data_IF_950956247541
#
_entry.id   IF_950956247541
#
_cell.length_a   1.000
_cell.length_b   1.000
_cell.length_c   1.000
_cell.angle_alpha   90.00
_cell.angle_beta   90.00
_cell.angle_gamma   90.00
#
_symmetry.space_group_name_H-M   'P 1'
#
loop_
_entity.id
_entity.type
_entity.pdbx_description
1 polymer ?
#
# COMPACT_ATOMS: atom_id res chain seq x y z
N UNK A 1 38.85 -65.29 -59.40
CA UNK A 1 39.32 -63.95 -60.10
C UNK A 1 38.61 -62.68 -59.81
N UNK A 2 39.92 -61.80 -59.27
CA UNK A 2 39.30 -60.19 -59.74
C UNK A 2 38.48 -59.53 -58.56
N UNK A 3 38.93 -59.15 -57.70
CA UNK A 3 38.68 -58.33 -56.19
C UNK A 3 38.16 -56.86 -56.97
N UNK A 4 36.78 -56.65 -56.37
CA UNK A 4 36.11 -55.43 -56.17
C UNK A 4 36.43 -54.73 -55.10
N UNK A 5 36.98 -53.31 -54.59
CA UNK A 5 37.31 -52.57 -53.66
C UNK A 5 35.87 -51.96 -53.24
N UNK A 6 36.04 -51.75 -51.93
CA UNK A 6 34.87 -51.23 -51.01
C UNK A 6 35.11 -49.22 -50.82
N UNK A 7 34.40 -48.36 -51.12
CA UNK A 7 34.71 -47.44 -50.80
C UNK A 7 33.89 -47.20 -49.81
N UNK A 8 35.17 -46.45 -48.80
CA UNK A 8 34.43 -45.51 -47.53
C UNK A 8 33.61 -44.99 -47.45
N UNK A 9 32.57 -44.74 -46.86
CA UNK A 9 31.52 -43.31 -46.51
C UNK A 9 31.66 -43.05 -45.23
N UNK A 10 32.52 -41.69 -45.05
CA UNK A 10 32.42 -41.41 -43.81
C UNK A 10 31.27 -40.22 -43.59
N UNK A 11 31.12 -40.57 -42.78
CA UNK A 11 29.61 -39.90 -42.42
C UNK A 11 30.24 -38.54 -41.01
N UNK A 12 30.16 -38.02 -41.50
CA UNK A 12 30.21 -36.59 -40.48
C UNK A 12 28.93 -36.65 -39.72
N UNK A 13 29.10 -36.50 -38.14
CA UNK A 13 28.42 -36.62 -37.63
C UNK A 13 28.07 -34.76 -37.16
N UNK A 14 27.16 -33.91 -37.45
CA UNK A 14 27.05 -32.73 -36.99
C UNK A 14 26.32 -32.63 -35.53
N UNK A 15 27.36 -31.84 -34.73
CA UNK A 15 26.98 -31.88 -33.21
C UNK A 15 26.14 -30.63 -33.55
N UNK A 16 24.84 -30.95 -33.44
CA UNK A 16 24.07 -29.63 -32.81
C UNK A 16 24.29 -29.22 -31.80
N UNK A 17 24.71 -28.32 -31.26
CA UNK A 17 25.05 -27.41 -29.75
C UNK A 17 23.55 -26.83 -29.56
N UNK A 18 23.55 -27.44 -28.74
CA UNK A 18 22.16 -27.11 -27.65
C UNK A 18 22.54 -25.89 -27.16
N UNK A 19 21.43 -24.47 -26.98
CA UNK A 19 22.23 -23.49 -26.53
C UNK A 19 21.50 -23.45 -25.12
N UNK A 20 22.97 -23.56 -23.78
CA UNK A 20 22.89 -23.20 -22.56
C UNK A 20 21.86 -22.69 -22.43
N UNK A 21 20.70 -22.87 -21.74
CA UNK A 21 19.64 -21.82 -21.02
C UNK A 21 21.02 -21.43 -19.95
N UNK A 22 21.55 -19.96 -20.02
CA UNK A 22 22.31 -19.43 -18.59
C UNK A 22 20.94 -19.14 -17.78
N UNK A 23 20.47 -19.97 -16.89
CA UNK A 23 20.18 -19.54 -15.90
C UNK A 23 20.39 -18.39 -14.91
N UNK A 24 19.32 -17.22 -14.70
CA UNK A 24 20.11 -16.14 -14.17
C UNK A 24 20.67 -16.36 -12.38
N UNK A 25 22.08 -16.95 -12.73
CA UNK A 25 22.38 -16.96 -11.61
C UNK A 25 22.31 -15.47 -10.83
N UNK A 26 21.77 -16.19 -9.38
CA UNK A 26 21.88 -14.63 -8.75
C UNK A 26 22.89 -13.02 -8.27
N UNK A 27 22.78 -12.37 -8.78
CA UNK A 27 23.77 -11.39 -9.20
C UNK A 27 25.04 -11.05 -7.60
N UNK A 28 24.55 -11.59 -6.42
CA UNK A 28 24.69 -11.55 -4.95
C UNK A 28 25.85 -12.54 -4.87
N UNK A 29 27.23 -12.16 -4.29
CA UNK A 29 27.57 -13.39 -3.86
C UNK A 29 27.27 -14.16 -2.56
N UNK A 30 27.26 -16.16 -2.71
CA UNK A 30 26.67 -16.40 -2.19
C UNK A 30 27.00 -16.13 0.01
N UNK A 31 27.86 -15.43 -0.48
CA UNK A 31 28.21 -15.22 1.20
C UNK A 31 28.19 -13.49 1.86
N UNK A 32 27.56 -12.67 0.83
CA UNK A 32 27.01 -11.62 1.16
C UNK A 32 25.47 -11.46 2.10
N UNK A 33 25.42 -11.17 3.43
CA UNK A 33 24.38 -11.01 4.01
C UNK A 33 23.65 -9.82 3.17
N UNK A 34 22.35 -9.67 2.51
CA UNK A 34 21.43 -8.30 2.32
C UNK A 34 21.50 -7.32 3.63
N UNK A 35 21.58 -6.33 2.87
CA UNK A 35 21.30 -5.45 4.12
C UNK A 35 20.30 -3.81 3.60
N UNK A 36 19.54 -4.07 4.48
CA UNK A 36 18.34 -2.74 4.08
C UNK A 36 18.23 -1.95 5.29
N UNK A 37 17.76 -0.65 4.83
CA UNK A 37 17.60 0.37 5.53
C UNK A 37 16.50 1.25 4.80
N UNK A 38 15.70 1.66 6.40
CA UNK A 38 14.08 1.80 6.04
C UNK A 38 14.13 3.39 6.80
N UNK A 39 13.26 4.27 5.69
CA UNK A 39 12.85 5.45 6.31
C UNK A 39 11.33 5.03 6.84
N UNK A 40 10.46 5.70 8.02
CA UNK A 40 9.27 6.14 7.98
C UNK A 40 8.96 7.39 8.85
N UNK A 41 8.19 7.90 7.88
CA UNK A 41 7.95 9.85 8.19
C UNK A 41 7.04 9.17 9.04
N UNK A 42 7.07 8.81 10.20
CA UNK A 42 5.66 9.15 11.59
C UNK A 42 6.70 7.62 12.21
N UNK A 43 5.66 7.53 13.39
CA UNK A 43 5.79 6.72 14.49
C UNK A 43 6.20 4.87 14.14
N UNK A 44 6.99 4.21 14.17
CA UNK A 44 6.40 2.96 13.80
C UNK A 44 5.15 2.04 14.81
N UNK A 45 4.74 2.95 16.39
CA UNK A 45 3.84 2.71 16.54
C UNK A 45 2.81 3.14 16.47
N UNK A 46 2.45 3.77 14.80
CA UNK A 46 1.19 4.20 14.84
C UNK A 46 0.02 3.18 15.27
N UNK A 47 -0.38 1.89 15.42
CA UNK A 47 -0.91 1.12 14.72
C UNK A 47 -1.92 1.37 13.41
N UNK A 48 -0.93 1.79 12.66
CA UNK A 48 -1.34 1.92 11.32
C UNK A 48 -0.69 1.65 10.19
N UNK A 49 -0.04 2.56 9.65
CA UNK A 49 0.70 2.46 8.02
C UNK A 49 1.89 2.47 8.72
N UNK A 50 2.11 3.21 9.21
CA UNK A 50 3.81 2.92 9.82
C UNK A 50 4.55 1.73 10.46
N UNK A 51 3.85 1.23 10.96
CA UNK A 51 3.86 -0.14 12.02
C UNK A 51 3.69 -1.18 10.74
N UNK A 52 2.86 -1.19 9.98
CA UNK A 52 2.55 -2.20 9.15
C UNK A 52 3.86 -2.36 8.21
N UNK A 53 4.80 -1.42 8.11
CA UNK A 53 5.79 -1.49 6.96
C UNK A 53 6.84 -1.49 7.95
N UNK A 54 6.68 -1.28 8.86
CA UNK A 54 7.79 -1.75 9.95
C UNK A 54 7.83 -3.58 10.54
N UNK A 55 6.50 -3.93 10.81
CA UNK A 55 6.58 -5.17 10.33
C UNK A 55 7.05 -5.80 9.43
N UNK A 56 6.37 -5.19 8.20
CA UNK A 56 7.05 -5.71 6.91
C UNK A 56 9.11 -5.86 6.97
N UNK A 57 9.46 -5.19 7.27
CA UNK A 57 11.38 -4.68 7.36
C UNK A 57 11.60 -5.48 8.51
N UNK A 58 10.75 -5.90 9.74
CA UNK A 58 11.17 -6.99 10.64
C UNK A 58 10.83 -8.51 10.05
N UNK A 59 9.77 -8.78 9.58
CA UNK A 59 9.24 -10.18 8.92
C UNK A 59 10.62 -10.38 7.58
N UNK A 60 11.00 -9.25 6.58
CA UNK A 60 12.20 -9.26 6.18
C UNK A 60 13.85 -10.37 6.70
N UNK A 61 13.34 -9.49 7.97
CA UNK A 61 14.75 -9.69 9.01
C UNK A 61 14.62 -11.06 8.92
N UNK A 62 13.71 -11.58 9.47
CA UNK A 62 13.23 -12.87 9.81
C UNK A 62 12.89 -13.72 9.71
N UNK A 63 12.42 -13.83 8.30
CA UNK A 63 12.01 -15.05 7.11
C UNK A 63 13.31 -14.53 6.11
N UNK A 64 13.77 -13.92 5.58
CA UNK A 64 15.06 -14.19 4.60
C UNK A 64 16.34 -13.31 4.74
N UNK A 65 16.19 -13.53 6.55
CA UNK A 65 18.00 -13.37 7.29
C UNK A 65 18.75 -12.21 6.36
N UNK A 66 18.16 -10.79 6.31
CA UNK A 66 18.83 -9.55 5.81
C UNK A 66 19.33 -9.02 7.06
N UNK A 67 20.20 -8.24 6.99
CA UNK A 67 20.76 -7.29 8.31
C UNK A 67 19.18 -6.25 8.00
N UNK A 68 18.86 -5.40 9.19
CA UNK A 68 17.97 -4.00 8.81
C UNK A 68 18.21 -2.87 9.70
N UNK A 69 17.58 -2.06 9.29
CA UNK A 69 18.26 -0.70 10.07
C UNK A 69 16.94 0.26 9.92
N UNK A 70 16.72 1.01 10.53
CA UNK A 70 15.31 1.95 10.20
C UNK A 70 15.75 3.31 11.00
N UNK A 71 14.88 4.82 10.20
CA UNK A 71 14.75 6.22 11.19
C UNK A 71 13.53 6.43 10.57
N UNK A 72 12.69 6.37 12.47
CA UNK A 72 11.48 6.67 12.20
C UNK A 72 11.05 8.18 12.90
N UNK A 73 10.14 8.33 12.58
CA UNK A 73 9.80 9.74 13.62
C UNK A 73 9.87 11.20 12.66
N UNK A 74 10.03 10.41 11.50
CA UNK A 74 10.92 11.67 10.66
C UNK A 74 9.73 12.64 10.26
N UNK A 75 9.66 13.69 10.30
CA UNK A 75 8.67 15.02 10.03
C UNK A 75 8.30 14.90 8.67
N UNK A 76 7.44 14.69 7.43
CA UNK A 76 7.15 14.54 6.53
C UNK A 76 7.48 15.75 5.79
N UNK A 77 8.72 17.05 6.04
CA UNK A 77 9.38 17.80 4.79
C UNK A 77 10.33 16.87 4.04
N UNK A 78 10.39 17.76 2.54
CA UNK A 78 10.97 17.18 2.18
C UNK A 78 13.08 17.21 1.94
N UNK A 79 13.14 17.87 2.75
CA UNK A 79 15.19 18.63 3.83
C UNK A 79 14.81 17.45 4.11
N UNK A 80 14.43 17.10 5.18
CA UNK A 80 14.19 16.19 6.63
C UNK A 80 14.60 14.47 5.69
N UNK A 81 13.38 14.46 4.85
CA UNK A 81 13.47 13.11 4.36
C UNK A 81 14.32 12.69 3.87
N UNK A 82 14.85 13.77 2.98
CA UNK A 82 16.63 13.58 2.01
C UNK A 82 17.82 13.11 2.86
N UNK A 83 17.43 14.22 3.90
CA UNK A 83 18.73 13.69 5.02
C UNK A 83 18.54 12.48 5.36
N UNK A 84 17.79 11.82 5.75
CA UNK A 84 17.66 10.91 6.26
C UNK A 84 17.65 9.65 4.94
N UNK A 85 17.19 9.51 4.46
CA UNK A 85 17.12 8.83 3.08
C UNK A 85 19.06 8.59 2.84
N UNK A 86 19.47 9.72 2.71
CA UNK A 86 21.28 10.08 2.85
C UNK A 86 21.87 9.25 3.86
N UNK A 87 21.58 9.41 5.01
CA UNK A 87 22.07 8.72 6.01
C UNK A 87 22.21 7.39 5.73
N UNK A 88 21.18 6.84 5.32
CA UNK A 88 20.97 5.17 4.93
C UNK A 88 21.31 5.10 3.70
N UNK A 89 21.66 5.74 2.70
CA UNK A 89 22.42 5.45 1.59
C UNK A 89 23.90 5.43 1.65
N UNK A 90 24.15 5.89 3.06
CA UNK A 90 25.89 6.13 3.01
C UNK A 90 26.42 5.36 4.19
N UNK A 91 25.13 4.65 4.85
CA UNK A 91 25.31 3.92 5.90
C UNK A 91 25.91 2.30 5.33
N UNK A 92 25.89 2.13 3.79
CA UNK A 92 26.25 0.85 3.08
C UNK A 92 25.28 0.25 3.10
N UNK A 93 23.78 0.09 3.26
CA UNK A 93 22.96 -0.45 2.83
C UNK A 93 23.22 -0.95 1.37
N UNK A 94 22.30 -2.21 0.96
CA UNK A 94 22.36 -2.49 -0.39
C UNK A 94 21.05 -2.04 -0.98
N UNK A 95 19.81 -1.67 -0.17
CA UNK A 95 18.57 -1.13 -0.26
C UNK A 95 18.24 -0.36 0.96
N UNK A 96 17.77 0.55 0.31
CA UNK A 96 16.80 1.80 1.48
C UNK A 96 15.07 1.64 0.79
N UNK A 97 14.48 1.75 1.73
CA UNK A 97 13.19 1.53 1.63
C UNK A 97 13.13 2.67 2.20
N UNK A 98 11.96 3.65 1.51
CA UNK A 98 11.07 4.58 1.65
C UNK A 98 9.96 4.91 2.05
N UNK A 99 9.02 4.77 3.19
CA UNK A 99 7.75 4.17 3.79
C UNK A 99 6.78 5.46 3.08
N UNK A 100 5.77 5.48 2.39
CA UNK A 100 5.26 5.85 2.17
C UNK A 100 5.05 7.32 0.51
N UNK A 101 4.35 7.50 0.03
CA UNK A 101 3.92 8.39 -0.92
C UNK A 101 4.65 9.59 -0.32
N UNK A 102 4.75 10.50 0.65
CA UNK A 102 4.86 11.96 0.59
C UNK A 102 6.88 11.35 1.04
N UNK A 103 7.42 10.25 0.24
CA UNK A 103 8.68 10.21 0.04
C UNK A 103 9.27 10.50 -1.46
N UNK A 104 8.05 10.62 -2.57
CA UNK A 104 8.81 10.54 -3.32
C UNK A 104 9.36 11.60 -4.20
N UNK A 105 9.69 12.58 -3.66
CA UNK A 105 10.32 13.54 -4.33
C UNK A 105 11.61 13.74 -3.58
N UNK A 106 12.00 13.41 -2.09
CA UNK A 106 13.00 13.35 -2.06
C UNK A 106 13.66 12.06 -2.41
N UNK A 107 12.83 10.80 -2.17
CA UNK A 107 13.65 9.42 -2.47
C UNK A 107 14.44 9.47 -4.40
N UNK A 108 13.12 10.25 -4.87
CA UNK A 108 13.76 10.17 -6.23
C UNK A 108 15.23 11.63 -6.41
N UNK A 109 15.16 12.58 -5.74
CA UNK A 109 16.68 13.11 -5.81
C UNK A 109 17.71 12.22 -5.20
N UNK A 110 17.33 11.65 -3.77
CA UNK A 110 18.71 11.22 -3.22
C UNK A 110 18.93 10.14 -4.43
N UNK A 111 17.94 8.89 -4.63
CA UNK A 111 18.44 7.80 -5.20
C UNK A 111 19.32 8.29 -6.68
N UNK A 112 19.10 9.25 -6.89
CA UNK A 112 20.01 9.96 -8.75
C UNK A 112 21.85 10.23 -7.88
N UNK A 113 21.87 10.30 -6.98
CA UNK A 113 23.28 10.45 -6.00
C UNK A 113 23.65 9.48 -5.72
N UNK A 114 23.19 8.34 -5.41
CA UNK A 114 23.34 7.12 -5.35
C UNK A 114 23.43 5.93 -5.84
N UNK A 115 24.09 5.75 -6.78
CA UNK A 115 23.64 4.93 -8.19
C UNK A 115 23.94 3.38 -7.91
N UNK A 116 24.54 3.50 -7.18
CA UNK A 116 25.37 2.35 -6.32
C UNK A 116 23.98 0.84 -5.49
N UNK A 117 23.15 2.14 -4.55
CA UNK A 117 22.68 1.64 -3.65
C UNK A 117 20.76 1.61 -4.33
N UNK A 118 19.90 1.00 -4.35
CA UNK A 118 18.76 0.53 -4.72
C UNK A 118 18.11 1.05 -4.06
N UNK A 119 16.59 1.82 -4.69
CA UNK A 119 15.91 2.28 -3.56
C UNK A 119 14.29 1.80 -4.36
N UNK A 120 13.42 1.72 -2.88
CA UNK A 120 11.73 1.53 -3.09
C UNK A 120 11.45 2.62 -2.32
N UNK A 121 10.05 3.15 -2.97
CA UNK A 121 8.82 3.79 -2.33
C UNK A 121 7.93 2.59 -1.95
N UNK A 122 7.81 2.60 -1.22
CA UNK A 122 6.29 1.89 -0.39
C UNK A 122 5.14 2.95 -0.43
N UNK A 123 4.31 2.45 -1.41
CA UNK A 123 2.84 3.46 -1.85
C UNK A 123 3.21 4.41 -2.56
N UNK A 124 3.98 4.15 -3.47
CA UNK A 124 4.92 5.48 -4.24
C UNK A 124 4.40 5.59 -5.50
N UNK A 125 5.28 6.35 -6.53
CA UNK A 125 4.39 6.44 -7.61
C UNK A 125 5.70 7.05 -8.61
N UNK A 126 6.76 6.74 -8.10
CA UNK A 126 8.38 7.57 -8.53
C UNK A 126 9.03 6.14 -9.27
N UNK A 127 10.17 6.21 -10.37
CA UNK A 127 10.62 5.53 -10.61
C UNK A 127 12.11 5.98 -11.83
N UNK A 128 13.23 5.21 -11.03
CA UNK A 128 14.44 5.67 -11.85
C UNK A 128 15.19 4.50 -12.15
N UNK A 129 16.46 4.77 -12.89
CA UNK A 129 17.58 3.66 -13.26
C UNK A 129 17.99 2.88 -11.85
N UNK A 130 17.93 3.17 -11.03
CA UNK A 130 18.08 2.34 -9.15
C UNK A 130 17.19 2.43 -8.09
N UNK A 131 15.67 3.23 -8.60
CA UNK A 131 14.49 2.86 -7.97
C UNK A 131 13.51 2.47 -8.60
N UNK A 132 12.70 1.87 -7.40
CA UNK A 132 11.25 1.24 -8.15
C UNK A 132 9.98 1.45 -6.79
N UNK A 133 8.99 1.82 -7.51
CA UNK A 133 7.92 1.89 -6.11
C UNK A 133 6.79 0.67 -6.43
N UNK A 134 6.91 0.07 -4.80
CA UNK A 134 5.44 -1.02 -4.40
C UNK A 134 4.65 -0.54 -4.22
N UNK A 135 3.52 -0.46 -4.62
CA UNK A 135 2.25 -0.44 -3.85
C UNK A 135 0.94 -1.37 -4.00
N UNK A 136 0.58 -1.49 -2.50
CA UNK A 136 -0.40 -2.29 -2.22
C UNK A 136 -1.83 -1.43 -2.51
N UNK A 137 -2.45 -1.89 -3.72
CA UNK A 137 -4.05 -0.88 -4.22
C UNK A 137 -5.14 -0.87 -3.23
N UNK A 138 -4.96 -0.03 -2.20
CA UNK A 138 -5.64 -0.05 -1.46
C UNK A 138 -6.60 0.59 -1.48
N UNK A 139 -6.68 2.07 -2.75
CA UNK A 139 -7.86 2.52 -3.62
C UNK A 139 -8.98 0.91 -3.83
N UNK A 140 -8.65 -0.15 -3.97
CA UNK A 140 -9.52 -1.64 -4.17
C UNK A 140 -10.57 -1.29 -3.22
N UNK A 141 -9.29 -1.63 -2.13
CA UNK A 141 -10.68 -2.02 -0.65
C UNK A 141 -11.44 -0.96 -0.13
N UNK A 142 -10.88 0.40 -0.22
CA UNK A 142 -11.71 1.68 -0.19
C UNK A 142 -12.73 1.94 -0.63
N UNK A 143 -12.81 1.51 -2.60
CA UNK A 143 -14.04 1.80 -3.27
C UNK A 143 -15.06 0.12 -2.34
N UNK A 144 -14.57 -0.62 -2.47
CA UNK A 144 -15.22 -1.72 -1.48
C UNK A 144 -16.14 -0.80 -0.05
N UNK A 145 -15.45 -0.45 0.63
CA UNK A 145 -15.78 0.28 1.87
C UNK A 145 -16.80 1.65 1.72
N UNK A 146 -16.60 2.62 0.36
CA UNK A 146 -17.69 3.39 -0.14
C UNK A 146 -19.03 2.41 -0.38
N UNK A 147 -18.72 1.18 -1.19
CA UNK A 147 -20.13 0.42 -1.40
C UNK A 147 -20.74 0.10 -0.48
N UNK A 148 -20.59 -0.41 0.99
CA UNK A 148 -20.69 -0.74 2.17
C UNK A 148 -21.09 0.44 2.65
N UNK A 149 -20.60 1.41 2.84
CA UNK A 149 -21.12 2.63 3.64
C UNK A 149 -22.57 3.04 2.95
N UNK A 150 -22.42 2.93 1.24
CA UNK A 150 -24.06 3.39 0.53
C UNK A 150 -24.80 2.16 1.03
N UNK A 151 -24.71 1.00 1.28
CA UNK A 151 -26.13 0.07 1.35
C UNK A 151 -26.13 0.21 3.02
N UNK A 152 -25.41 0.46 3.73
CA UNK A 152 -25.56 0.33 5.25
C UNK A 152 -26.10 1.89 5.86
N UNK A 153 -26.07 2.97 5.25
CA UNK A 153 -26.65 4.11 5.55
C UNK A 153 -27.60 4.45 6.26
N UNK A 154 -28.13 5.30 7.02
CA UNK A 154 -29.55 5.46 7.65
C UNK A 154 -29.72 6.60 7.42
N UNK A 155 -28.89 7.50 7.03
CA UNK A 155 -29.30 9.06 7.30
C UNK A 155 -29.14 9.46 5.80
N UNK A 156 -28.27 8.55 5.01
CA UNK A 156 -28.00 9.00 3.57
C UNK A 156 -26.81 10.23 3.55
N UNK A 157 -26.25 9.72 4.72
CA UNK A 157 -24.58 10.82 4.86
C UNK A 157 -23.54 9.74 5.37
N UNK A 158 -22.67 10.21 4.32
CA UNK A 158 -21.38 9.50 5.36
C UNK A 158 -20.23 10.41 4.83
N UNK A 159 -19.40 9.65 6.00
CA UNK A 159 -17.78 10.45 5.50
C UNK A 159 -16.74 9.93 5.45
N UNK A 160 -15.36 10.56 4.99
CA UNK A 160 -14.08 10.23 4.72
C UNK A 160 -13.42 11.44 5.37
N UNK A 161 -12.58 10.84 6.07
CA UNK A 161 -11.27 11.76 6.45
C UNK A 161 -9.87 11.11 6.36
N UNK A 162 -9.17 11.76 6.01
CA UNK A 162 -7.34 11.54 5.67
C UNK A 162 -7.09 12.75 6.45
N UNK A 163 -5.67 12.32 6.90
CA UNK A 163 -4.39 13.24 7.58
C UNK A 163 -3.57 14.21 6.27
N UNK A 164 -2.95 14.10 5.77
CA UNK A 164 -1.95 14.63 4.87
C UNK A 164 -2.73 14.36 3.21
N UNK A 165 -2.29 15.51 2.53
CA UNK A 165 -2.35 14.64 1.08
C UNK A 165 -1.57 14.40 0.26
N UNK A 166 -1.41 13.07 0.56
CA UNK A 166 -0.30 11.99 -0.29
C UNK A 166 -1.20 11.16 -1.04
N UNK A 167 -0.24 10.47 -1.94
CA UNK A 167 -1.18 9.87 -3.05
C UNK A 167 -2.14 8.85 -2.40
N UNK A 168 -1.71 8.18 -1.62
CA UNK A 168 -2.71 6.79 -0.76
C UNK A 168 -3.92 7.30 -0.35
N UNK A 169 -3.52 8.59 0.46
CA UNK A 169 -5.06 9.23 0.82
C UNK A 169 -5.70 9.75 -0.48
N UNK A 170 -5.27 10.34 -1.36
CA UNK A 170 -6.19 10.81 -2.33
C UNK A 170 -6.75 9.68 -3.23
N UNK A 171 -6.13 8.83 -3.70
CA UNK A 171 -6.56 7.53 -4.08
C UNK A 171 -7.48 6.97 -3.16
N UNK A 172 -7.56 6.64 -2.00
CA UNK A 172 -8.01 5.79 -1.57
C UNK A 172 -9.73 6.78 -1.26
N UNK A 173 -9.65 8.13 -1.20
CA UNK A 173 -10.91 8.85 -1.16
C UNK A 173 -11.51 8.66 -2.36
N UNK A 174 -10.84 9.23 -3.70
CA UNK A 174 -11.74 9.01 -5.11
C UNK A 174 -12.14 7.59 -5.00
N UNK A 175 -11.57 6.21 -4.72
CA UNK A 175 -12.24 5.35 -4.34
C UNK A 175 -13.36 5.02 -3.69
N UNK A 176 -13.47 5.39 -2.25
CA UNK A 176 -14.20 5.43 -1.57
C UNK A 176 -15.38 6.51 -2.23
N UNK A 177 -15.21 7.15 -2.74
CA UNK A 177 -16.07 8.50 -3.48
C UNK A 177 -17.25 7.78 -4.35
N UNK A 178 -16.63 7.38 -4.89
CA UNK A 178 -16.53 6.29 -6.45
C UNK A 178 -17.10 5.42 -6.09
N UNK A 179 -17.21 4.51 -5.02
CA UNK A 179 -17.92 3.64 -4.61
C UNK A 179 -19.52 3.63 -3.79
N UNK A 180 -19.58 4.81 -3.02
CA UNK A 180 -20.72 5.29 -2.83
C UNK A 180 -21.78 5.75 -3.55
N UNK A 181 -21.11 6.71 -4.77
CA UNK A 181 -21.92 7.38 -6.14
C UNK A 181 -22.39 5.94 -6.79
N UNK A 182 -21.65 4.52 -6.96
CA UNK A 182 -21.84 3.30 -7.75
C UNK A 182 -23.06 2.71 -7.11
N UNK A 183 -22.81 3.17 -6.16
CA UNK A 183 -23.72 2.19 -5.04
C UNK A 183 -25.33 2.94 -5.07
N UNK A 184 -25.12 4.20 -4.60
CA UNK A 184 -26.33 4.92 -4.20
C UNK A 184 -25.67 6.48 -4.62
N UNK A 185 -26.14 7.26 -5.82
CA UNK A 185 -26.14 8.72 -5.72
C UNK A 185 -26.50 9.82 -4.69
N UNK A 186 -27.77 9.22 -4.10
CA UNK A 186 -28.50 10.12 -3.20
C UNK A 186 -27.77 10.31 -1.90
N UNK A 187 -27.14 9.30 -1.92
CA UNK A 187 -25.61 9.35 -0.76
C UNK A 187 -25.00 10.92 -0.89
N UNK A 188 -25.09 11.59 0.15
CA UNK A 188 -24.24 12.71 0.60
C UNK A 188 -23.00 12.43 1.03
N UNK A 189 -21.73 12.56 0.42
CA UNK A 189 -20.13 12.54 0.97
C UNK A 189 -20.06 13.51 1.57
N UNK A 190 -19.52 13.80 3.13
CA UNK A 190 -18.38 14.82 3.58
C UNK A 190 -17.12 14.10 3.63
N UNK A 191 -16.38 15.24 3.30
CA UNK A 191 -14.86 14.39 2.65
C UNK A 191 -13.87 15.45 2.42
N UNK A 192 -12.61 15.15 3.51
CA UNK A 192 -11.65 16.45 4.03
C UNK A 192 -10.47 15.58 4.03
N UNK A 193 -9.20 16.61 3.69
CA UNK A 193 -8.17 16.05 4.78
C UNK A 193 -7.98 17.23 5.77
N UNK A 194 -7.58 16.72 7.26
CA UNK A 194 -7.43 17.14 8.72
C UNK A 194 -6.13 18.29 8.02
N UNK A 195 -4.89 17.62 7.61
CA UNK A 195 -3.91 18.23 7.17
C UNK A 195 -2.99 17.88 8.50
N UNK A 196 -3.46 16.69 9.36
CA UNK A 196 -2.47 16.19 10.31
C UNK A 196 -3.42 14.82 10.33
N UNK A 197 -2.17 13.87 10.37
CA UNK A 197 -2.64 12.61 10.61
C UNK A 197 -2.31 11.79 11.84
N UNK A 198 -1.84 12.83 12.69
CA UNK A 198 -0.98 12.04 14.08
C UNK A 198 -1.51 12.43 15.24
N UNK A 199 -2.66 13.87 15.09
CA UNK A 199 -3.41 14.42 15.78
C UNK A 199 -4.63 14.11 16.13
N UNK A 200 -4.82 13.63 17.15
CA UNK A 200 -6.16 13.11 18.03
C UNK A 200 -7.36 14.31 18.38
N UNK A 201 -6.77 15.11 18.56
CA UNK A 201 -7.23 16.71 19.31
C UNK A 201 -8.31 17.10 17.59
N UNK A 202 -7.30 16.96 16.41
CA UNK A 202 -7.92 17.17 15.56
C UNK A 202 -9.11 16.79 14.88
N UNK A 203 -8.58 15.34 14.51
CA UNK A 203 -9.19 14.32 14.48
C UNK A 203 -10.68 13.95 15.02
N UNK A 204 -10.48 13.75 16.35
CA UNK A 204 -11.83 14.11 17.07
C UNK A 204 -12.72 15.30 16.62
N UNK A 205 -11.76 16.53 16.65
CA UNK A 205 -13.34 18.14 15.98
C UNK A 205 -13.69 17.15 14.42
N UNK A 206 -12.97 16.76 13.70
CA UNK A 206 -13.49 16.75 12.14
C UNK A 206 -14.58 15.52 12.18
N UNK A 207 -14.43 14.43 12.93
CA UNK A 207 -14.99 13.69 13.03
C UNK A 207 -16.49 13.87 13.72
N UNK A 208 -16.63 14.76 15.14
CA UNK A 208 -17.58 15.40 15.43
C UNK A 208 -18.27 16.09 14.25
N UNK A 209 -17.55 17.42 13.93
CA UNK A 209 -18.12 17.70 12.60
C UNK A 209 -18.94 16.79 11.61
N UNK A 210 -18.19 15.86 10.82
CA UNK A 210 -18.84 15.13 9.97
C UNK A 210 -20.16 14.71 10.36
N UNK A 211 -20.15 13.86 11.62
CA UNK A 211 -21.18 13.44 12.43
C UNK A 211 -22.62 14.34 13.04
N UNK A 212 -22.44 15.71 13.16
CA UNK A 212 -22.69 17.01 13.45
C UNK A 212 -23.90 17.46 11.74
N UNK A 213 -23.08 17.02 10.64
CA UNK A 213 -23.88 17.26 9.81
C UNK A 213 -24.32 15.51 8.95
N UNK A 214 -24.24 14.85 9.98
CA UNK A 214 -25.53 13.83 9.94
C UNK A 214 -24.77 12.58 8.90
N UNK A 215 -22.80 12.58 9.34
CA UNK A 215 -22.68 11.58 8.91
C UNK A 215 -22.95 10.17 9.99
N UNK A 216 -23.63 9.08 9.45
CA UNK A 216 -23.69 7.46 10.10
C UNK A 216 -22.17 6.60 10.20
N UNK A 217 -21.55 7.15 9.52
CA UNK A 217 -20.61 5.88 9.25
C UNK A 217 -19.88 6.76 8.70
N UNK A 218 -18.04 6.76 8.54
CA UNK A 218 -16.53 7.85 8.72
C UNK A 218 -15.50 6.95 7.85
N UNK A 219 -15.10 6.43 6.79
CA UNK A 219 -14.09 6.22 6.26
C UNK A 219 -12.84 6.98 7.03
N UNK A 220 -11.97 6.18 7.60
CA UNK A 220 -10.75 7.58 8.34
C UNK A 220 -9.39 6.72 7.19
N UNK A 221 -8.73 7.16 6.87
CA UNK A 221 -7.65 7.22 6.68
C UNK A 221 -6.14 8.06 7.55
N UNK A 222 -6.09 7.76 9.07
CA UNK A 222 -5.17 8.78 9.76
C UNK A 222 -4.17 7.29 10.10
N UNK A 223 -3.19 8.04 10.93
CA UNK A 223 -1.82 6.97 11.70
C UNK A 223 -2.41 7.23 13.10
N UNK A 224 -1.16 7.79 13.50
CA UNK A 224 -1.67 7.68 15.21
C UNK A 224 -2.95 8.93 16.00
N UNK A 225 -3.24 9.54 14.57
CA UNK A 225 -4.32 10.36 14.85
C UNK A 225 -5.62 9.59 14.93
N UNK A 226 -5.98 8.14 14.62
CA UNK A 226 -7.15 7.39 14.27
C UNK A 226 -7.72 7.70 15.94
N UNK A 227 -7.33 8.09 16.72
CA UNK A 227 -7.49 7.54 18.42
C UNK A 227 -8.82 8.66 18.61
N UNK A 228 -8.73 9.66 18.10
CA UNK A 228 -9.61 10.87 18.52
C UNK A 228 -11.10 10.62 17.31
N UNK A 229 -10.66 10.21 16.04
CA UNK A 229 -12.03 9.92 15.39
C UNK A 229 -12.74 8.44 16.04
N UNK A 230 -12.19 7.42 16.73
CA UNK A 230 -13.25 6.17 17.37
C UNK A 230 -13.52 7.21 18.76
N UNK A 231 -12.69 7.75 19.17
CA UNK A 231 -13.88 8.28 20.56
C UNK A 231 -14.74 9.44 19.80
N UNK A 232 -14.90 10.18 19.11
CA UNK A 232 -15.86 10.32 18.75
C UNK A 232 -16.88 9.78 18.24
N UNK A 233 -17.01 9.01 17.13
CA UNK A 233 -17.52 7.91 17.16
C UNK A 233 -18.45 6.93 18.15
N UNK A 234 -17.54 6.39 18.46
CA UNK A 234 -18.00 6.01 19.58
C UNK A 234 -18.99 6.69 20.85
N UNK A 235 -18.65 8.17 21.65
CA UNK A 235 -19.92 8.86 21.67
C UNK A 235 -20.72 9.27 21.40
N UNK A 236 -20.94 9.09 19.64
CA UNK A 236 -22.00 9.25 19.33
C UNK A 236 -22.96 7.87 18.50
N UNK A 237 -22.05 6.72 18.89
CA UNK A 237 -22.82 5.51 18.18
C UNK A 237 -22.76 5.74 16.86
N UNK A 238 -22.09 6.12 16.07
CA UNK A 238 -21.41 6.22 14.60
C UNK A 238 -20.51 5.19 14.43
N UNK A 239 -20.24 4.59 13.42
CA UNK A 239 -19.81 3.49 12.69
C UNK A 239 -18.41 3.83 11.65
N UNK A 240 -17.34 3.25 12.33
CA UNK A 240 -15.97 3.59 11.26
C UNK A 240 -16.21 2.71 10.17
N UNK A 241 -15.30 2.85 8.88
CA UNK A 241 -14.67 2.15 8.22
C UNK A 241 -13.14 2.48 8.58
N UNK A 242 -12.22 1.41 9.10
CA UNK A 242 -11.16 2.05 8.89
C UNK A 242 -9.92 1.29 7.86
N UNK A 243 -8.66 1.62 8.06
CA UNK A 243 -8.00 1.03 6.75
C UNK A 243 -6.70 0.58 7.04
N UNK A 244 -6.19 0.16 6.07
CA UNK A 244 -4.86 -0.50 6.07
C UNK A 244 -4.46 -1.96 6.79
N UNK A 245 -5.18 -1.96 8.13
CA UNK A 245 -5.19 -3.20 9.06
C UNK A 245 -6.04 -3.55 9.51
N UNK A 246 -6.60 -4.82 10.65
CA UNK A 246 -7.78 -4.92 10.53
C UNK A 246 -8.95 -4.43 11.53
N UNK A 247 -9.24 -3.17 11.79
CA UNK A 247 -9.70 -2.51 13.15
C UNK A 247 -10.90 -3.68 13.61
N UNK A 248 -11.68 -4.20 12.93
CA UNK A 248 -13.13 -4.91 13.34
C UNK A 248 -12.34 -5.93 14.19
N UNK A 249 -11.40 -6.14 13.98
CA UNK A 249 -10.58 -7.74 15.28
C UNK A 249 -10.60 -6.82 16.64
N UNK A 250 -9.93 -5.50 16.43
CA UNK A 250 -9.91 -4.56 17.41
C UNK A 250 -10.64 -4.18 18.23
N UNK A 251 -12.18 -3.58 17.25
CA UNK A 251 -12.98 -2.52 18.42
C UNK A 251 -14.47 -2.94 17.31
N UNK A 252 -14.64 -3.95 17.09
CA UNK A 252 -16.20 -4.34 16.41
C UNK A 252 -17.17 -3.78 16.89
N UNK A 253 -17.24 -2.98 17.46
CA UNK A 253 -18.78 -1.37 17.95
C UNK A 253 -17.95 -0.51 17.21
N UNK A 254 -17.17 -0.02 17.30
CA UNK A 254 -16.82 1.16 16.48
C UNK A 254 -16.69 0.68 14.49
N UNK A 255 -16.09 -0.05 14.30
CA UNK A 255 -15.61 -0.46 13.30
C UNK A 255 -16.34 -1.49 12.61
N UNK A 256 -17.33 -1.12 11.35
CA UNK A 256 -18.29 -1.59 10.68
C UNK A 256 -17.70 -2.64 9.36
N UNK A 257 -16.52 -1.56 9.06
CA UNK A 257 -15.91 -2.97 8.38
C UNK A 257 -13.96 -1.99 8.63
N UNK A 258 -13.34 -2.77 7.82
CA UNK A 258 -11.49 -2.19 7.68
C UNK A 258 -11.55 -2.69 6.22
N UNK A 259 -10.85 -1.51 5.30
CA UNK A 259 -10.62 -1.42 3.89
C UNK A 259 -9.20 -2.03 3.87
N UNK A 260 -8.43 -2.98 4.09
CA UNK A 260 -7.30 -3.77 4.62
C UNK A 260 -6.36 -3.49 3.00
N UNK A 261 -5.27 -2.36 3.29
CA UNK A 261 -4.14 -2.59 1.95
C UNK A 261 -2.92 -2.89 3.30
N UNK A 262 -2.42 -4.17 3.34
CA UNK A 262 -1.08 -4.40 4.24
C UNK A 262 -0.16 -4.01 3.54
N UNK A 263 0.48 -2.96 3.80
CA UNK A 263 1.70 -2.49 3.37
C UNK A 263 3.06 -3.64 3.74
N UNK A 264 2.66 -3.99 4.47
CA UNK A 264 4.21 -4.92 5.09
C UNK A 264 4.54 -6.15 4.12
N UNK A 265 3.37 -6.10 2.98
CA UNK A 265 3.39 -7.31 1.88
C UNK A 265 4.36 -6.35 1.00
N UNK A 266 4.09 -5.11 0.94
CA UNK A 266 5.03 -4.34 -0.40
C UNK A 266 6.35 -4.37 0.31
N UNK A 267 6.61 -4.02 1.48
CA UNK A 267 8.01 -3.93 2.34
C UNK A 267 8.82 -5.51 2.01
N UNK A 268 7.93 -6.68 2.14
CA UNK A 268 8.80 -7.95 2.13
C UNK A 268 8.98 -8.49 0.89
N UNK A 269 8.11 -8.06 -0.24
CA UNK A 269 8.21 -8.30 -1.67
C UNK A 269 9.49 -7.66 -1.76
N UNK A 270 9.79 -6.41 -1.82
CA UNK A 270 10.77 -5.50 -2.25
C UNK A 270 11.83 -6.17 -1.84
N UNK A 271 12.45 -6.53 -0.91
CA UNK A 271 13.44 -7.45 -0.28
C UNK A 271 13.74 -8.36 -0.48
N UNK A 272 12.10 -8.93 -1.01
CA UNK A 272 12.59 -10.52 -1.40
C UNK A 272 12.79 -11.05 -3.42
N UNK A 273 12.02 -9.62 -4.11
CA UNK A 273 12.68 -9.46 -5.25
C UNK A 273 14.34 -9.24 -5.07
N UNK A 274 14.45 -8.47 -4.29
CA UNK A 274 15.62 -7.57 -4.34
C UNK A 274 16.82 -9.31 -4.23
N UNK A 275 16.84 -9.67 -3.18
CA UNK A 275 17.54 -10.77 -2.04
C UNK A 275 17.52 -12.42 -3.77
N UNK A 276 16.11 -12.45 -4.68
CA UNK A 276 16.27 -13.41 -5.54
C UNK A 276 16.62 -12.84 -7.01
N UNK A 277 17.49 -11.10 -6.78
CA UNK A 277 18.11 -10.98 -8.26
C UNK A 277 16.68 -10.42 -9.09
N UNK A 278 15.27 -10.46 -8.79
CA UNK A 278 14.22 -10.23 -9.20
C UNK A 278 14.11 -8.51 -9.21
N UNK A 279 14.53 -8.10 -8.89
CA UNK A 279 14.23 -6.60 -8.42
C UNK A 279 14.74 -5.50 -10.10
N UNK A 280 13.34 -5.18 -9.65
CA UNK A 280 13.11 -4.50 -11.21
C UNK A 280 13.11 -2.94 -10.85
N UNK A 281 14.53 -2.06 -11.33
CA UNK A 281 14.02 -0.28 -11.05
C UNK A 281 13.75 0.30 -12.11
N UNK A 282 12.92 0.99 -12.25
CA UNK A 282 11.79 1.72 -13.39
C UNK A 282 10.69 1.26 -13.15
N UNK A 283 10.15 0.15 -12.36
CA UNK A 283 8.77 -0.19 -12.39
C UNK A 283 8.17 0.29 -11.30
N UNK A 284 6.82 0.26 -11.23
CA UNK A 284 5.69 -0.15 -10.07
C UNK A 284 5.30 -1.57 -9.74
N UNK A 285 5.31 -2.01 -9.17
CA UNK A 285 4.93 -3.31 -8.59
C UNK A 285 3.94 -2.98 -7.97
N UNK A 286 2.54 -3.61 -8.33
CA UNK A 286 1.41 -3.71 -7.40
C UNK A 286 0.87 -5.17 -7.34
N UNK A 287 0.27 -4.72 -5.91
CA UNK A 287 -0.64 -6.23 -5.70
C UNK A 287 -2.06 -5.28 -5.18
N UNK A 288 -3.13 -6.10 -5.84
CA UNK A 288 -4.71 -5.58 -5.31
C UNK A 288 -5.30 -7.03 -4.83
N UNK A 289 -6.08 -6.96 -4.66
CA UNK A 289 -7.33 -8.15 -4.53
C UNK A 289 -7.34 -8.97 -5.23
N UNK A 290 -6.89 -9.46 -6.17
CA UNK A 290 -6.17 -10.93 -6.44
C UNK A 290 -5.36 -11.67 -5.45
N UNK A 291 -4.70 -10.50 -4.35
CA UNK A 291 -4.16 -10.82 -3.18
C UNK A 291 -4.48 -11.26 -2.88
N UNK A 292 -6.16 -11.60 -1.66
CA UNK A 292 -6.79 -11.41 -0.53
C UNK A 292 -5.86 -10.72 1.03
N UNK A 293 -4.67 -11.83 0.81
CA UNK A 293 -3.45 -10.95 1.91
C UNK A 293 -3.68 -9.95 2.40
N UNK A 294 -3.13 -9.45 1.09
CA UNK A 294 -2.66 -7.85 0.84
C UNK A 294 -3.80 -6.80 0.81
N UNK A 295 -4.85 -7.43 0.22
CA UNK A 295 -5.88 -6.47 -0.48
C UNK A 295 -7.09 -6.95 0.30
N UNK A 296 -8.10 -6.63 0.73
CA UNK A 296 -9.42 -6.82 1.20
C UNK A 296 -10.43 -6.01 2.30
N UNK A 297 -12.25 -6.17 1.78
CA UNK A 297 -12.38 -5.60 3.04
C UNK A 297 -12.98 -6.18 4.02
N UNK A 298 -12.65 -6.46 4.83
CA UNK A 298 -13.27 -6.95 6.38
C UNK A 298 -14.36 -6.09 6.57
N UNK A 299 -15.34 -6.80 7.36
CA UNK A 299 -16.64 -6.89 7.74
C UNK A 299 -16.85 -7.54 9.03
N UNK A 300 -17.88 -6.50 10.25
CA UNK A 300 -18.32 -6.98 11.69
C UNK A 300 -19.44 -8.12 11.37
N UNK A 301 -20.00 -8.74 12.46
CA UNK A 301 -20.58 -9.66 12.54
C UNK A 301 -21.81 -9.45 11.92
N UNK A 302 -22.31 -7.97 12.24
CA UNK A 302 -23.74 -7.14 12.46
C UNK A 302 -24.06 -6.96 10.72
N UNK A 303 -23.07 -6.87 9.98
CA UNK A 303 -23.39 -6.80 8.41
C UNK A 303 -24.16 -7.65 7.54
N UNK A 304 -25.56 -7.29 7.41
CA UNK A 304 -26.19 -8.12 6.52
C UNK A 304 -25.70 -8.87 5.24
N UNK A 305 -26.16 -10.69 5.15
CA UNK A 305 -25.66 -11.31 4.48
C UNK A 305 -25.80 -10.98 2.80
N UNK A 306 -26.80 -10.09 3.00
CA UNK A 306 -27.24 -9.58 1.53
C UNK A 306 -25.76 -8.55 1.13
N UNK A 307 -25.54 -7.44 1.96
CA UNK A 307 -24.42 -7.10 1.42
C UNK A 307 -23.31 -7.08 1.68
N UNK A 308 -22.93 -8.32 2.47
CA UNK A 308 -21.72 -9.29 2.07
C UNK A 308 -21.17 -9.76 0.74
N UNK A 309 -22.79 -10.29 -0.20
CA UNK A 309 -22.81 -11.10 -1.30
C UNK A 309 -23.09 -10.06 -2.30
N UNK A 310 -23.17 -8.62 -2.00
CA UNK A 310 -22.98 -7.80 -2.56
C UNK A 310 -21.50 -6.96 -2.79
N UNK A 311 -20.52 -7.02 -2.00
CA UNK A 311 -19.18 -6.55 -1.49
C UNK A 311 -18.72 -7.60 -2.65
N UNK A 312 -18.49 -9.18 -2.11
CA UNK A 312 -18.30 -9.54 -2.83
C UNK A 312 -18.53 -9.57 -4.20
N UNK A 313 -19.77 -9.77 -5.18
CA UNK A 313 -19.95 -9.67 -6.50
C UNK A 313 -18.84 -8.31 -7.30
N UNK A 314 -18.85 -7.16 -6.24
CA UNK A 314 -18.41 -5.99 -6.72
C UNK A 314 -16.41 -6.11 -6.66
N UNK A 315 -16.16 -7.12 -5.15
CA UNK A 315 -15.05 -7.65 -5.77
C UNK A 315 -14.53 -8.35 -6.72
N UNK A 316 -15.20 -9.17 -7.21
CA UNK A 316 -14.84 -9.84 -8.61
C UNK A 316 -15.42 -9.14 -9.51
N UNK A 317 -15.99 -8.09 -10.15
CA UNK A 317 -15.56 -7.34 -10.86
C UNK A 317 -14.88 -6.30 -11.10
N UNK A 318 -14.05 -5.62 -9.92
CA UNK A 318 -12.73 -4.81 -9.65
C UNK A 318 -11.46 -5.94 -10.35
N UNK A 319 -11.74 -6.89 -9.99
CA UNK A 319 -10.64 -7.91 -10.41
C UNK A 319 -10.98 -8.59 -11.53
N UNK A 320 -12.10 -8.60 -12.32
CA UNK A 320 -12.39 -8.77 -13.70
C UNK A 320 -12.17 -7.65 -14.74
N UNK A 321 -11.45 -6.32 -14.12
CA UNK A 321 -11.69 -5.09 -14.73
C UNK A 321 -12.62 -4.64 -15.00
N UNK A 322 -13.69 -4.97 -15.04
CA UNK A 322 -15.18 -4.54 -15.46
C UNK A 322 -15.49 -3.23 -14.64
N UNK A 323 -15.10 -3.02 -13.36
CA UNK A 323 -14.77 -1.77 -12.91
C UNK A 323 -13.52 -1.22 -12.45
N UNK A 324 -13.57 0.32 -12.77
CA UNK A 324 -12.22 1.04 -13.20
C UNK A 324 -12.59 2.01 -12.50
N UNK A 325 -11.40 1.82 -11.14
CA UNK A 325 -11.65 2.79 -10.64
C UNK A 325 -11.09 3.96 -10.04
N UNK A 326 -11.44 5.03 -9.59
CA UNK A 326 -10.93 6.47 -10.50
C UNK A 326 -9.47 6.98 -9.23
N UNK A 327 -8.68 7.54 -10.01
CA UNK A 327 -7.55 7.87 -9.05
C UNK A 327 -7.41 9.32 -8.49
N UNK A 328 -8.48 9.96 -9.21
CA UNK A 328 -8.53 11.75 -8.47
C UNK A 328 -9.89 11.90 -8.37
N UNK A 329 -10.25 12.47 -7.50
CA UNK A 329 -11.63 12.99 -7.28
C UNK A 329 -11.80 15.21 -7.17
N UNK A 330 -12.56 14.95 -7.89
CA UNK A 330 -12.64 16.67 -8.26
C UNK A 330 -14.34 17.50 -7.72
N UNK A 331 -14.28 17.07 -6.59
CA UNK A 331 -15.74 17.24 -6.33
C UNK A 331 -15.30 18.25 -4.78
N UNK A 332 -16.34 18.47 -4.23
CA UNK A 332 -16.29 19.67 -3.24
C UNK A 332 -16.14 18.96 -2.26
N UNK A 333 -15.31 19.73 -1.20
CA UNK A 333 -14.51 19.23 0.30
C UNK A 333 -15.70 19.62 1.72
N UNK A 334 -15.35 18.54 2.26
CA UNK A 334 -15.82 19.36 3.41
C UNK A 334 -14.63 19.87 3.92
N UNK A 335 -15.56 21.32 4.98
CA UNK A 335 -14.40 22.00 5.35
C UNK A 335 -13.96 21.87 7.06
N UNK A 336 -12.61 21.54 7.00
CA UNK A 336 -12.07 21.67 8.52
C UNK A 336 -12.73 22.51 9.34
N UNK A 337 -13.49 22.33 10.67
CA UNK A 337 -13.83 22.85 11.45
C UNK A 337 -12.94 23.45 12.16
N UNK A 338 -12.49 24.52 12.27
CA UNK A 338 -11.75 25.51 12.89
C UNK A 338 -12.06 25.72 14.18
#
# INVERSE_FOLDING_TARGET
MTTISRRQFGLTAAALGLPALHGCASIWPKDKTLSVGALFAGQVTDKGFMESGWRGLEKARTDLGVKTQFIDSVVPKKELLMQSLTVLANSGVDLVIAHGGQNNEACAEVASKFPQVKFVVIQGGVTAANLASYEVLQEESAYLGGVLAALTTRTGVVGHMSGIRVRPGLKGRAAFVAGVNATNPNVRVLTNFSGNQDDNALSKRVALAEIANGADCIFTMLNAGRGGAIEACREKGVRQIGNVVDWVQTDPQVFVASAIADVSMAVLQAVSDLKAGQFQAGKIQKVGLQNAQAVRLTMAADVPESVRQKIAKVSEDIQAGKIKIPEAYTGSEFANPV
#
